data_IF_461533804300
#
_entry.id   IF_461533804300
#
_cell.length_a   1.000
_cell.length_b   1.000
_cell.length_c   1.000
_cell.angle_alpha   90.00
_cell.angle_beta   90.00
_cell.angle_gamma   90.00
#
_symmetry.space_group_name_H-M   'P 1'
#
loop_
_entity.id
_entity.type
_entity.pdbx_description
1 polymer ?
#
# COMPACT_ATOMS: atom_id res chain seq x y z
N UNK A 1 4.74 -24.08 10.97
CA UNK A 1 4.52 -23.95 9.75
C UNK A 1 5.91 -23.67 9.08
N UNK A 2 6.09 -23.89 7.95
CA UNK A 2 7.35 -23.13 6.98
C UNK A 2 6.70 -21.85 6.29
N UNK A 3 7.78 -21.03 5.85
CA UNK A 3 6.79 -20.08 4.78
C UNK A 3 6.28 -20.58 3.27
N UNK A 4 7.19 -21.38 3.05
CA UNK A 4 6.60 -22.26 1.97
C UNK A 4 5.21 -23.34 2.01
N UNK A 5 5.26 -24.20 3.15
CA UNK A 5 3.90 -24.63 3.54
C UNK A 5 2.66 -23.18 3.85
N UNK A 6 2.89 -22.67 4.44
CA UNK A 6 1.58 -21.33 3.94
C UNK A 6 1.41 -21.17 2.67
N UNK A 7 2.40 -20.79 1.83
CA UNK A 7 1.99 -20.60 0.19
C UNK A 7 1.65 -21.39 -0.44
N UNK A 8 1.96 -22.71 -0.17
CA UNK A 8 1.13 -23.97 -0.67
C UNK A 8 -0.08 -24.27 0.26
N UNK A 9 -0.49 -23.52 1.20
CA UNK A 9 -1.87 -24.03 2.04
C UNK A 9 -3.22 -23.41 1.50
N UNK A 10 -3.99 -24.42 1.37
CA UNK A 10 -5.14 -23.87 0.79
C UNK A 10 -5.80 -23.38 1.94
N UNK A 11 -5.88 -23.85 3.25
CA UNK A 11 -6.87 -23.98 4.27
C UNK A 11 -6.34 -22.26 5.00
N UNK A 12 -5.20 -21.59 5.07
CA UNK A 12 -5.15 -20.75 5.49
C UNK A 12 -5.09 -19.84 4.88
N UNK A 13 -5.34 -18.46 5.55
CA UNK A 13 -5.20 -16.63 5.25
C UNK A 13 -3.55 -16.59 5.09
N UNK A 14 -2.85 -16.73 3.80
CA UNK A 14 -1.26 -16.60 3.82
C UNK A 14 -0.91 -15.59 4.38
N UNK A 15 -1.44 -14.50 4.03
CA UNK A 15 -0.70 -13.02 5.25
C UNK A 15 -0.88 -12.87 6.05
N UNK A 16 -2.11 -13.35 6.56
CA UNK A 16 -2.39 -13.17 8.37
C UNK A 16 -1.00 -14.55 9.23
N UNK A 17 -0.93 -15.92 8.35
CA UNK A 17 0.18 -16.25 9.02
C UNK A 17 1.25 -15.87 8.71
N UNK A 18 1.60 -15.58 7.67
CA UNK A 18 3.53 -14.56 7.23
C UNK A 18 3.41 -13.76 8.07
N UNK A 19 2.55 -12.61 8.01
CA UNK A 19 2.89 -11.54 9.17
C UNK A 19 3.05 -11.81 10.52
N UNK A 20 2.25 -12.94 10.95
CA UNK A 20 1.95 -13.02 12.20
C UNK A 20 3.34 -12.81 13.35
N UNK A 21 3.08 -12.34 14.06
CA UNK A 21 3.72 -12.16 15.60
C UNK A 21 4.18 -13.03 16.53
N UNK A 22 5.09 -12.56 17.64
CA UNK A 22 5.44 -13.21 18.57
C UNK A 22 5.60 -12.39 19.48
N UNK A 23 5.07 -12.41 20.62
CA UNK A 23 4.92 -11.63 21.45
C UNK A 23 6.13 -11.44 22.69
N UNK A 24 6.99 -10.64 22.73
CA UNK A 24 8.45 -11.55 23.78
C UNK A 24 7.93 -10.31 25.03
N UNK A 25 7.36 -8.90 24.87
CA UNK A 25 6.57 -8.25 25.80
C UNK A 25 5.36 -7.72 25.70
N UNK A 26 4.99 -6.82 26.26
CA UNK A 26 3.96 -5.75 26.30
C UNK A 26 3.88 -5.06 24.81
N UNK A 27 5.06 -4.47 24.63
CA UNK A 27 5.70 -3.57 23.99
C UNK A 27 6.45 -4.04 22.95
N UNK A 28 7.01 -5.01 23.00
CA UNK A 28 8.23 -5.84 21.82
C UNK A 28 7.52 -6.78 21.16
N UNK A 29 7.67 -7.03 20.20
CA UNK A 29 6.66 -7.83 18.92
C UNK A 29 8.27 -8.87 18.36
N UNK A 30 8.41 -9.71 18.09
CA UNK A 30 9.01 -10.23 16.78
C UNK A 30 8.13 -10.99 15.46
N UNK A 31 8.68 -10.70 14.46
CA UNK A 31 8.22 -11.46 13.12
C UNK A 31 8.47 -13.19 13.39
N UNK A 32 7.19 -13.75 13.26
CA UNK A 32 8.08 -15.35 13.02
C UNK A 32 8.21 -16.00 11.89
N UNK A 33 8.38 -15.18 10.38
CA UNK A 33 9.29 -15.19 9.28
C UNK A 33 9.57 -13.62 8.82
N UNK A 34 11.06 -14.21 7.98
CA UNK A 34 11.60 -13.01 7.53
C UNK A 34 10.72 -12.61 6.26
N UNK A 35 10.82 -10.87 6.82
CA UNK A 35 10.62 -10.25 5.39
C UNK A 35 10.74 -10.43 4.54
N UNK A 36 10.17 -10.47 3.11
CA UNK A 36 10.80 -10.78 1.59
C UNK A 36 10.88 -10.23 1.06
N UNK A 37 11.72 -9.98 -0.39
CA UNK A 37 11.80 -8.82 -1.53
C UNK A 37 10.70 -8.73 -1.99
N UNK A 38 10.49 -8.19 -3.31
CA UNK A 38 9.59 -7.90 -4.22
C UNK A 38 9.73 -8.96 -5.49
N UNK A 39 10.74 -9.30 -5.20
CA UNK A 39 11.38 -10.33 -5.98
C UNK A 39 12.34 -11.19 -5.47
N UNK A 40 12.59 -12.35 -6.11
CA UNK A 40 13.76 -13.14 -5.85
C UNK A 40 14.60 -12.00 -6.53
N UNK A 41 15.92 -12.32 -5.91
CA UNK A 41 17.50 -11.39 -5.99
C UNK A 41 16.95 -10.13 -5.67
N UNK A 42 16.30 -9.47 -5.51
CA UNK A 42 16.28 -7.91 -5.55
C UNK A 42 16.95 -7.76 -3.86
N UNK A 43 17.78 -6.82 -3.80
CA UNK A 43 18.04 -6.04 -2.72
C UNK A 43 17.76 -6.17 -1.12
N UNK A 44 16.85 -6.17 -0.98
CA UNK A 44 16.09 -5.54 0.01
C UNK A 44 14.67 -5.77 0.38
N UNK A 45 14.04 -5.98 1.57
CA UNK A 45 12.69 -6.48 1.62
C UNK A 45 11.92 -5.54 0.65
N UNK A 46 10.47 -6.14 0.42
CA UNK A 46 9.47 -5.06 -0.36
C UNK A 46 8.78 -4.29 1.17
N UNK A 47 8.71 -2.87 0.60
CA UNK A 47 8.07 -2.08 1.72
C UNK A 47 6.89 -2.25 2.19
N UNK A 48 5.77 -2.71 1.22
CA UNK A 48 4.30 -3.51 1.81
C UNK A 48 4.94 -4.58 3.08
N UNK A 49 5.88 -5.13 3.13
CA UNK A 49 6.05 -6.07 4.08
C UNK A 49 6.34 -5.33 5.41
N UNK A 50 7.00 -4.12 5.37
CA UNK A 50 7.33 -3.68 6.60
C UNK A 50 6.46 -2.71 6.99
N UNK A 51 5.30 -1.72 6.04
CA UNK A 51 4.05 -1.68 6.69
C UNK A 51 2.91 -2.32 7.27
N UNK A 52 3.16 -3.57 6.67
CA UNK A 52 2.36 -4.44 7.13
C UNK A 52 2.29 -5.52 8.46
N UNK A 53 3.33 -5.74 8.95
CA UNK A 53 3.90 -6.33 9.78
C UNK A 53 4.43 -5.27 10.97
N UNK A 54 4.40 -3.95 10.62
CA UNK A 54 4.51 -2.78 11.53
C UNK A 54 3.07 -2.41 11.89
N UNK A 55 2.48 -2.13 10.70
CA UNK A 55 0.82 -2.26 11.28
C UNK A 55 0.06 -2.74 11.98
N UNK A 56 0.69 -3.99 12.08
CA UNK A 56 0.10 -5.33 12.83
C UNK A 56 0.63 -5.17 14.34
N UNK A 57 2.02 -4.88 14.61
CA UNK A 57 2.50 -4.48 15.87
C UNK A 57 1.95 -3.92 16.23
N UNK A 58 1.77 -2.45 15.64
CA UNK A 58 1.11 -1.44 16.64
C UNK A 58 -0.57 -2.25 17.06
N UNK A 59 -1.38 -2.37 15.99
CA UNK A 59 -2.57 -3.07 16.20
C UNK A 59 -2.80 -4.02 17.46
N UNK A 60 -1.67 -5.13 17.54
CA UNK A 60 -1.44 -6.32 18.73
C UNK A 60 -1.14 -5.43 20.19
N UNK A 61 -0.99 -4.30 20.35
CA UNK A 61 -0.41 -3.32 21.16
C UNK A 61 -1.92 -2.57 21.63
N UNK A 62 -2.93 -2.79 20.99
CA UNK A 62 -4.22 -1.93 21.03
C UNK A 62 -5.28 -3.21 21.91
N UNK A 63 -5.68 -2.53 23.19
CA UNK A 63 -6.25 -3.75 24.21
C UNK A 63 -7.49 -3.85 23.95
N UNK A 64 -8.23 -2.38 23.53
CA UNK A 64 -9.50 -2.17 22.77
C UNK A 64 -9.94 -2.90 21.71
N UNK A 65 -10.77 -3.55 21.47
CA UNK A 65 -11.21 -4.06 19.94
C UNK A 65 -11.99 -3.49 19.31
N UNK A 66 -12.23 -2.70 19.99
CA UNK A 66 -13.59 -1.80 18.88
C UNK A 66 -12.42 -0.77 18.17
N UNK A 67 -11.30 -1.10 18.29
CA UNK A 67 -10.15 0.27 17.48
C UNK A 67 -9.65 -0.72 16.28
N UNK A 68 -9.71 0.25 15.05
CA UNK A 68 -8.93 0.18 14.10
C UNK A 68 -8.50 0.86 13.57
N UNK A 69 -7.29 0.70 12.68
CA UNK A 69 -6.32 1.69 12.07
C UNK A 69 -7.07 2.64 11.03
N UNK A 70 -6.96 3.74 10.99
CA UNK A 70 -7.57 4.71 9.91
C UNK A 70 -6.29 5.79 9.15
N UNK A 71 -5.12 5.17 9.69
CA UNK A 71 -4.06 5.88 9.42
C UNK A 71 -2.51 5.68 10.21
N UNK A 72 -1.61 5.61 8.60
CA UNK A 72 -0.24 5.41 9.37
C UNK A 72 0.43 6.41 8.94
N UNK A 73 1.75 6.62 9.35
CA UNK A 73 2.84 7.35 8.35
C UNK A 73 4.27 6.46 8.73
N UNK A 74 5.30 6.50 7.86
CA UNK A 74 6.28 5.57 7.87
C UNK A 74 7.63 5.89 7.25
N UNK A 75 8.59 6.21 7.64
CA UNK A 75 10.02 6.05 6.95
C UNK A 75 10.75 4.69 7.10
N UNK A 76 11.10 4.45 5.71
CA UNK A 76 12.37 3.93 5.00
C UNK A 76 13.91 3.55 5.55
N UNK A 77 14.40 3.21 6.17
CA UNK A 77 15.87 3.61 7.06
C UNK A 77 16.76 2.92 6.75
N UNK A 78 16.60 1.85 6.17
CA UNK A 78 17.65 1.06 5.76
C UNK A 78 17.06 -0.08 5.03
N UNK A 79 17.80 -1.18 3.82
CA UNK A 79 17.00 -2.49 3.38
C UNK A 79 16.71 -3.66 4.50
N UNK A 80 15.89 -4.20 4.59
CA UNK A 80 15.87 -5.14 5.10
C UNK A 80 16.18 -6.51 4.69
N UNK A 81 16.64 -7.14 5.57
CA UNK A 81 17.63 -8.79 4.76
C UNK A 81 16.48 -9.83 5.19
N UNK A 82 16.85 -10.49 4.43
CA UNK A 82 15.76 -12.32 4.55
C UNK A 82 16.72 -13.22 5.46
N UNK A 83 17.74 -12.75 6.19
CA UNK A 83 18.38 -13.98 6.80
C UNK A 83 18.11 -13.66 8.26
N UNK A 84 16.98 -12.95 8.58
CA UNK A 84 16.65 -12.71 9.98
C UNK A 84 15.27 -12.28 10.11
N UNK A 85 14.56 -12.22 10.91
CA UNK A 85 13.31 -11.76 11.34
C UNK A 85 13.50 -10.45 11.96
N UNK A 86 12.45 -9.56 12.20
CA UNK A 86 12.39 -7.78 12.62
C UNK A 86 11.49 -8.38 14.13
N UNK A 87 12.44 -7.34 14.85
CA UNK A 87 11.74 -7.04 15.94
C UNK A 87 10.98 -5.26 16.06
N UNK A 88 9.60 -5.90 16.21
CA UNK A 88 8.79 -4.48 16.51
C UNK A 88 9.40 -3.94 18.20
N UNK A 89 9.63 -2.68 18.05
CA UNK A 89 9.43 -2.33 19.69
C UNK A 89 8.12 -0.89 19.47
N UNK A 90 6.89 -1.16 20.28
CA UNK A 90 6.24 -0.10 20.37
C UNK A 90 6.02 0.33 21.36
N UNK A 91 5.50 2.21 21.24
CA UNK A 91 5.48 3.25 22.48
C UNK A 91 3.99 2.93 22.36
N UNK A 92 3.38 3.22 23.15
CA UNK A 92 1.61 3.76 23.67
C UNK A 92 1.75 5.16 23.81
N UNK A 93 1.68 5.51 22.85
CA UNK A 93 1.73 7.58 22.75
C UNK A 93 0.87 8.22 23.28
N UNK A 94 -0.41 7.82 22.96
CA UNK A 94 -1.59 8.04 23.43
C UNK A 94 -2.27 7.15 23.69
N UNK A 95 -3.57 7.52 24.81
CA UNK A 95 -4.59 6.49 24.73
C UNK A 95 -6.45 7.44 24.91
N UNK A 96 -6.91 7.57 24.30
CA UNK A 96 -8.57 8.18 24.46
C UNK A 96 -9.20 7.35 23.95
N UNK A 97 -10.25 8.00 24.61
CA UNK A 97 -11.88 7.50 24.77
C UNK A 97 -12.25 6.91 22.63
N UNK A 98 -11.64 7.52 22.16
CA UNK A 98 -12.08 7.61 20.66
C UNK A 98 -11.27 7.87 19.43
N UNK A 99 -10.03 7.87 19.97
CA UNK A 99 -8.53 7.48 19.08
C UNK A 99 -7.24 7.27 20.17
N UNK A 100 -6.35 6.50 19.81
CA UNK A 100 -5.60 6.33 20.32
C UNK A 100 -4.10 5.40 19.36
N UNK A 101 -2.99 6.09 19.96
CA UNK A 101 -1.65 6.14 18.60
C UNK A 101 -0.44 5.03 19.04
N UNK A 102 0.22 5.11 18.02
CA UNK A 102 1.41 4.12 18.55
C UNK A 102 2.44 4.49 17.40
N UNK A 103 3.41 4.45 18.03
CA UNK A 103 4.99 4.59 17.66
C UNK A 103 5.95 3.43 17.47
N UNK A 104 6.36 3.02 16.64
CA UNK A 104 6.85 1.39 15.78
C UNK A 104 8.10 1.91 16.00
N UNK A 105 9.25 1.59 16.29
CA UNK A 105 10.72 1.07 16.01
C UNK A 105 10.79 -0.15 15.34
N UNK A 106 11.44 -0.64 14.18
CA UNK A 106 11.04 -2.02 13.31
C UNK A 106 13.08 -2.01 12.86
N UNK A 107 13.58 -2.79 14.35
CA UNK A 107 15.05 -3.43 14.34
C UNK A 107 14.85 -4.88 13.56
N UNK A 108 16.19 -4.74 13.13
CA UNK A 108 16.12 -6.47 12.48
C UNK A 108 17.22 -7.22 13.64
N UNK A 109 16.49 -8.12 13.57
CA UNK A 109 16.86 -8.71 15.01
C UNK A 109 18.57 -8.97 14.85
N UNK A 110 18.60 -9.65 14.36
CA UNK A 110 20.39 -10.43 14.05
C UNK A 110 21.33 -9.35 14.02
N UNK A 111 21.20 -8.07 13.87
CA UNK A 111 22.36 -6.47 14.02
C UNK A 111 21.89 -5.28 14.80
N UNK A 112 20.74 -5.42 14.90
CA UNK A 112 20.04 -4.51 15.63
C UNK A 112 19.79 -3.29 14.74
N UNK A 113 19.99 -3.52 13.42
CA UNK A 113 20.05 -2.25 12.69
C UNK A 113 18.26 -1.51 12.86
N UNK A 114 18.07 -0.46 12.71
CA UNK A 114 17.11 -0.25 13.01
C UNK A 114 16.44 0.40 11.23
N UNK A 115 15.66 -0.04 10.98
CA UNK A 115 15.53 -0.49 9.07
C UNK A 115 13.90 0.53 8.85
N UNK A 116 13.24 0.52 10.11
CA UNK A 116 11.73 1.37 9.52
C UNK A 116 11.52 1.91 10.95
N UNK A 117 10.61 2.97 10.71
CA UNK A 117 9.90 3.80 11.68
C UNK A 117 8.20 4.12 11.18
N UNK A 118 7.63 3.81 11.89
CA UNK A 118 5.87 4.24 11.55
C UNK A 118 5.47 4.40 12.94
N UNK A 119 4.16 5.59 12.63
CA UNK A 119 2.99 5.76 13.30
C UNK A 119 1.86 5.87 13.06
N UNK A 120 0.97 4.59 13.79
CA UNK A 120 -0.09 4.52 13.70
C UNK A 120 -0.98 5.32 14.35
N UNK A 121 -2.58 5.52 13.86
CA UNK A 121 -3.61 6.11 14.74
C UNK A 121 -4.20 5.07 14.32
N UNK A 122 -5.48 4.65 15.32
CA UNK A 122 -6.40 4.12 15.45
C UNK A 122 -7.87 4.49 16.01
N UNK A 123 -8.63 4.13 15.73
CA UNK A 123 -9.91 4.94 15.72
C UNK A 123 -11.17 3.93 16.09
N UNK A 124 -12.09 3.79 16.61
CA UNK A 124 -13.54 3.08 17.18
C UNK A 124 -14.65 3.45 15.54
N UNK A 125 -14.57 4.28 14.81
CA UNK A 125 -15.41 4.86 14.10
C UNK A 125 -15.24 5.21 12.55
N UNK A 126 -14.40 3.80 12.14
CA UNK A 126 -13.95 3.82 10.64
C UNK A 126 -14.86 3.02 9.84
N UNK A 127 -16.41 3.29 9.90
CA UNK A 127 -17.32 1.97 9.45
C UNK A 127 -18.42 3.28 8.63
N UNK A 128 -18.62 3.43 7.81
CA UNK A 128 -19.72 4.21 6.86
C UNK A 128 -20.84 3.90 7.50
N UNK A 129 -20.95 2.49 7.05
CA UNK A 129 -22.24 1.68 7.25
C UNK A 129 -22.45 1.70 8.68
N UNK A 130 -21.83 1.28 9.83
CA UNK A 130 -22.00 1.74 11.15
C UNK A 130 -22.19 3.16 11.40
N UNK A 131 -21.77 4.06 10.91
CA UNK A 131 -22.29 5.81 11.00
C UNK A 131 -23.62 5.90 10.43
N UNK A 132 -23.98 4.97 9.69
CA UNK A 132 -25.09 5.20 8.84
C UNK A 132 -26.42 4.60 10.20
N UNK A 133 -26.37 3.49 10.55
CA UNK A 133 -27.09 2.83 11.51
C UNK A 133 -26.69 3.32 12.79
N UNK A 134 -25.92 4.38 12.96
CA UNK A 134 -25.55 4.82 14.70
C UNK A 134 -26.61 6.23 14.47
N UNK A 135 -26.92 6.84 13.60
CA UNK A 135 -27.56 7.80 12.62
C UNK A 135 -29.14 7.16 13.05
N UNK A 136 -29.44 6.13 12.31
CA UNK A 136 -31.10 5.71 12.17
C UNK A 136 -31.19 5.27 13.70
N UNK A 137 -30.26 5.14 14.79
CA UNK A 137 -30.86 4.73 15.54
C UNK A 137 -31.09 6.01 16.37
N UNK A 138 -29.97 7.28 16.68
CA UNK A 138 -30.29 8.31 17.23
C UNK A 138 -30.23 9.79 16.44
N UNK A 139 -31.40 9.54 15.56
CA UNK A 139 -31.21 10.81 14.81
C UNK A 139 -31.10 12.04 15.23
N UNK A 140 -30.10 13.10 14.56
CA UNK A 140 -30.20 14.76 14.89
C UNK A 140 -28.38 14.45 15.85
N UNK A 141 -27.54 13.61 16.49
CA UNK A 141 -26.55 13.51 17.00
C UNK A 141 -25.35 13.39 16.35
N UNK A 142 -25.33 12.49 15.01
CA UNK A 142 -24.38 11.96 14.65
C UNK A 142 -24.83 12.14 12.66
N UNK A 143 -23.91 13.20 12.42
CA UNK A 143 -24.24 13.07 10.74
C UNK A 143 -23.16 12.31 9.94
N UNK A 144 -24.01 11.42 8.93
CA UNK A 144 -22.79 10.86 8.30
C UNK A 144 -22.35 11.54 6.72
N UNK A 145 -22.13 12.43 6.66
CA UNK A 145 -21.93 13.44 5.79
C UNK A 145 -20.22 13.25 4.63
N UNK A 146 -20.51 12.55 3.69
CA UNK A 146 -19.34 12.03 2.95
C UNK A 146 -18.97 13.27 1.59
N UNK A 147 -18.23 12.87 1.19
CA UNK A 147 -17.76 13.37 -0.38
C UNK A 147 -16.52 12.69 -0.78
N UNK A 148 -16.18 12.64 -1.84
CA UNK A 148 -15.28 11.96 -2.54
C UNK A 148 -15.01 11.95 -4.39
N UNK A 149 -14.10 12.20 -4.71
CA UNK A 149 -13.46 12.16 -6.34
C UNK A 149 -14.33 11.02 -6.81
N UNK A 150 -14.28 10.82 -8.27
CA UNK A 150 -14.79 9.73 -8.85
C UNK A 150 -13.40 9.09 -9.20
N UNK A 151 -12.80 7.86 -9.34
CA UNK A 151 -12.31 7.00 -9.76
C UNK A 151 -11.87 8.02 -11.70
N UNK A 152 -10.51 7.54 -11.89
CA UNK A 152 -10.19 8.36 -13.37
C UNK A 152 -10.60 7.35 -14.41
N UNK A 153 -10.45 7.85 -15.65
CA UNK A 153 -10.77 7.24 -17.09
C UNK A 153 -10.62 5.51 -16.89
N UNK A 154 -9.00 4.93 -16.72
CA UNK A 154 -8.80 3.44 -16.68
C UNK A 154 -9.91 2.80 -15.95
N UNK A 155 -10.33 3.15 -14.61
CA UNK A 155 -11.39 2.63 -14.40
C UNK A 155 -12.62 2.28 -14.64
N UNK A 156 -13.44 3.26 -15.54
CA UNK A 156 -14.62 2.89 -16.39
C UNK A 156 -14.00 2.06 -17.76
N UNK A 157 -13.10 2.62 -18.08
CA UNK A 157 -12.82 1.87 -19.26
C UNK A 157 -12.75 0.13 -19.22
N UNK A 158 -12.38 -0.11 -18.07
CA UNK A 158 -11.78 -1.46 -17.72
C UNK A 158 -12.29 -2.37 -16.77
N UNK A 159 -12.64 -1.42 -16.10
CA UNK A 159 -13.30 -2.22 -14.86
C UNK A 159 -14.26 -3.41 -15.16
N UNK A 160 -15.07 -3.36 -16.26
CA UNK A 160 -16.14 -4.67 -16.45
C UNK A 160 -15.31 -5.64 -17.70
N UNK A 161 -14.08 -5.28 -17.84
CA UNK A 161 -13.52 -6.35 -18.92
C UNK A 161 -12.02 -7.04 -18.18
N UNK A 162 -11.69 -6.76 -16.74
CA UNK A 162 -10.76 -7.66 -16.04
C UNK A 162 -11.05 -8.69 -16.12
N UNK A 163 -12.20 -9.46 -16.34
CA UNK A 163 -12.16 -11.03 -16.28
C UNK A 163 -11.10 -11.71 -17.51
N UNK A 164 -11.29 -10.83 -18.99
CA UNK A 164 -10.85 -11.32 -19.95
C UNK A 164 -9.19 -10.44 -20.09
N UNK A 165 -8.56 -9.93 -18.94
CA UNK A 165 -7.66 -9.02 -19.46
C UNK A 165 -6.52 -10.52 -19.11
N UNK A 166 -5.05 -10.13 -19.25
CA UNK A 166 -3.88 -10.87 -18.75
C UNK A 166 -3.52 -9.67 -17.74
N UNK A 167 -3.16 -10.35 -16.12
CA UNK A 167 -2.80 -9.96 -15.05
C UNK A 167 -0.66 -10.60 -14.73
N UNK A 168 -0.38 -9.96 -14.09
CA UNK A 168 1.15 -10.30 -13.88
C UNK A 168 0.89 -9.99 -12.10
N UNK A 169 2.00 -11.51 -12.03
CA UNK A 169 1.70 -11.05 -10.01
C UNK A 169 3.83 -10.72 -9.45
N UNK A 170 3.87 -10.47 -8.72
CA UNK A 170 5.12 -10.17 -7.76
C UNK A 170 4.64 -10.59 -6.34
N UNK A 171 6.03 -10.48 -5.42
CA UNK A 171 5.70 -10.81 -3.96
C UNK A 171 5.74 -11.79 -3.74
N UNK A 172 6.15 -13.20 -4.69
CA UNK A 172 5.35 -14.34 -4.46
C UNK A 172 4.44 -14.61 -4.59
N UNK A 173 3.86 -14.40 -5.77
CA UNK A 173 2.14 -14.30 -5.87
C UNK A 173 1.08 -14.20 -5.08
N UNK A 174 1.96 -13.36 -4.19
CA UNK A 174 0.98 -12.75 -2.79
C UNK A 174 -0.10 -11.32 -3.64
N UNK A 175 0.74 -10.85 -4.78
CA UNK A 175 -0.24 -9.46 -5.71
C UNK A 175 -0.46 -9.63 -6.81
N UNK A 176 -1.68 -9.43 -7.52
CA UNK A 176 -1.65 -9.49 -8.87
C UNK A 176 -2.36 -8.29 -9.44
N UNK A 177 -1.68 -7.64 -10.67
CA UNK A 177 -1.79 -5.98 -11.15
C UNK A 177 -2.34 -6.49 -12.87
N UNK A 178 -3.62 -5.55 -13.21
CA UNK A 178 -3.84 -5.48 -14.61
C UNK A 178 -3.55 -4.38 -14.61
N UNK A 179 -2.41 -3.94 -15.48
CA UNK A 179 -2.90 -2.97 -16.12
C UNK A 179 -2.49 -1.90 -17.60
N UNK A 180 -3.17 -0.96 -17.81
CA UNK A 180 -4.02 -0.37 -19.03
C UNK A 180 -2.86 -0.69 -20.14
N UNK A 181 -3.67 -1.32 -21.22
CA UNK A 181 -2.91 -1.63 -22.32
C UNK A 181 -1.93 -0.31 -22.89
N UNK A 182 -2.38 0.80 -23.07
CA UNK A 182 -1.72 1.97 -23.33
C UNK A 182 -0.34 2.24 -22.66
N UNK A 183 -0.24 1.40 -21.16
CA UNK A 183 1.27 2.01 -20.97
C UNK A 183 2.42 1.34 -21.60
N UNK A 184 2.10 0.06 -22.14
CA UNK A 184 3.22 -0.34 -23.03
C UNK A 184 2.90 -0.13 -24.50
N UNK A 185 1.96 0.47 -25.17
CA UNK A 185 1.98 0.84 -26.70
C UNK A 185 2.06 2.68 -26.53
N UNK A 186 2.18 2.71 -25.85
CA UNK A 186 2.24 4.40 -25.85
C UNK A 186 0.62 5.13 -25.06
N UNK A 187 0.58 6.58 -24.49
CA UNK A 187 -0.32 7.05 -24.11
C UNK A 187 -0.95 8.02 -24.84
N UNK A 188 -2.25 8.03 -25.02
CA UNK A 188 -3.08 8.97 -26.22
C UNK A 188 -2.22 10.41 -26.13
N UNK A 189 -2.65 11.14 -27.31
CA UNK A 189 -2.12 12.51 -27.38
C UNK A 189 -2.80 13.48 -26.50
N UNK A 190 -4.32 13.38 -26.02
CA UNK A 190 -4.94 14.16 -25.36
C UNK A 190 -4.28 14.21 -23.68
N UNK A 191 -3.61 12.73 -23.22
CA UNK A 191 -3.24 12.66 -22.34
C UNK A 191 -1.76 13.48 -22.22
N UNK A 192 -1.33 13.47 -23.20
CA UNK A 192 0.13 14.18 -23.16
C UNK A 192 0.02 15.39 -23.25
N UNK A 193 -0.93 16.15 -23.66
CA UNK A 193 -1.10 17.71 -23.50
C UNK A 193 -1.51 18.42 -22.31
N UNK A 194 -1.87 17.42 -21.23
CA UNK A 194 -1.47 17.61 -20.36
C UNK A 194 -0.93 18.02 -19.62
N UNK A 195 -0.23 19.17 -18.46
CA UNK A 195 0.54 19.08 -17.78
C UNK A 195 0.91 17.54 -16.98
N UNK A 196 2.56 17.29 -16.71
CA UNK A 196 3.14 15.95 -16.23
C UNK A 196 2.33 15.70 -15.14
N UNK A 197 2.15 16.65 -14.11
CA UNK A 197 1.92 16.61 -12.56
C UNK A 197 0.41 16.61 -12.41
N UNK A 198 -0.17 16.83 -14.16
CA UNK A 198 -1.73 16.51 -13.67
C UNK A 198 -2.37 14.99 -14.46
N UNK A 199 -1.22 14.27 -14.76
CA UNK A 199 -1.61 13.30 -15.87
C UNK A 199 -1.98 12.20 -14.17
N UNK A 200 -3.55 12.14 -14.45
CA UNK A 200 -3.60 10.52 -13.56
C UNK A 200 -3.11 9.15 -14.49
N UNK A 201 -2.72 8.63 -13.60
CA UNK A 201 -2.51 7.35 -13.79
C UNK A 201 -3.17 5.92 -13.28
N UNK A 202 -3.22 5.13 -13.56
CA UNK A 202 -3.96 3.94 -12.88
C UNK A 202 -3.92 2.73 -13.06
N UNK A 203 -4.10 1.70 -12.09
CA UNK A 203 -4.12 0.09 -12.81
C UNK A 203 -5.07 -0.63 -11.57
N UNK A 204 -5.09 -1.95 -11.97
CA UNK A 204 -5.77 -2.85 -10.82
C UNK A 204 -4.68 -3.49 -9.89
N UNK A 205 -4.59 -3.56 -8.47
CA UNK A 205 -4.59 -4.19 -7.92
C UNK A 205 -5.39 -4.94 -7.62
N UNK A 206 -5.16 -6.78 -6.84
CA UNK A 206 -5.77 -7.43 -5.22
C UNK A 206 -4.60 -8.32 -4.87
N UNK A 207 -5.04 -8.52 -3.75
CA UNK A 207 -4.34 -9.60 -2.90
C UNK A 207 -4.75 -10.99 -3.45
N UNK A 208 -3.70 -12.29 -3.80
CA UNK A 208 -3.60 -13.25 -4.00
C UNK A 208 -4.09 -14.23 -2.79
N UNK A 209 -5.37 -14.11 -1.96
CA UNK A 209 -5.10 -14.89 -0.60
C UNK A 209 -6.85 -14.84 -0.42
N UNK A 210 -7.10 -15.50 0.29
CA UNK A 210 -8.74 -15.78 0.64
C UNK A 210 -8.83 -15.08 2.11
N UNK A 211 -9.50 -14.04 2.61
CA UNK A 211 -9.15 -13.32 4.01
C UNK A 211 -10.46 -14.14 4.98
N UNK A 212 -11.64 -14.98 4.03
CA UNK A 212 -12.66 -15.87 5.17
C UNK A 212 -12.45 -16.56 5.97
N UNK A 213 -10.94 -17.02 5.02
CA UNK A 213 -9.75 -17.89 6.38
C UNK A 213 -9.44 -17.32 7.39
N UNK A 214 -9.00 -16.18 7.67
CA UNK A 214 -8.39 -15.57 8.32
C UNK A 214 -8.93 -15.78 10.14
N UNK A 215 -8.52 -15.63 10.79
CA UNK A 215 -9.08 -15.57 12.37
C UNK A 215 -9.34 -14.32 12.46
N UNK A 216 -9.31 -13.26 12.20
CA UNK A 216 -9.70 -11.75 12.45
C UNK A 216 -9.85 -11.09 11.12
N UNK A 217 -11.04 -11.50 10.12
CA UNK A 217 -11.25 -10.86 8.76
C UNK A 217 -10.55 -9.11 8.71
N UNK A 218 -11.18 -8.39 9.12
CA UNK A 218 -11.04 -7.18 9.53
C UNK A 218 -10.03 -6.62 9.67
N UNK A 219 -9.04 -7.11 10.42
CA UNK A 219 -7.43 -7.05 10.68
C UNK A 219 -6.71 -7.87 9.61
N UNK A 220 -7.22 -8.76 9.11
CA UNK A 220 -6.53 -9.39 7.55
C UNK A 220 -6.58 -8.69 6.55
N UNK A 221 -7.95 -8.01 6.63
CA UNK A 221 -8.28 -6.98 5.42
C UNK A 221 -7.37 -5.75 5.37
N UNK A 222 -7.17 -5.23 6.79
CA UNK A 222 -7.16 -4.16 6.82
C UNK A 222 -5.42 -4.01 6.71
N UNK A 223 -4.74 -5.40 7.32
CA UNK A 223 -3.13 -5.50 6.76
C UNK A 223 -2.79 -5.88 5.58
N UNK A 224 -3.69 -6.77 4.74
CA UNK A 224 -3.34 -6.87 3.41
C UNK A 224 -3.61 -5.73 2.58
N UNK A 225 -4.43 -4.64 2.74
CA UNK A 225 -4.37 -3.43 1.98
C UNK A 225 -3.15 -2.60 2.58
N UNK A 226 -2.67 -2.70 3.35
CA UNK A 226 -1.34 -2.48 4.08
C UNK A 226 -0.27 -2.14 3.09
N UNK A 227 -0.10 -3.88 3.04
CA UNK A 227 0.43 -4.94 1.66
C UNK A 227 0.48 -4.38 0.84
N UNK A 228 -0.87 -4.43 -0.26
CA UNK A 228 -0.60 -3.41 -1.32
C UNK A 228 -0.74 -2.30 -1.51
N UNK A 229 -0.64 -1.59 -0.71
CA UNK A 229 -0.65 0.19 -0.97
C UNK A 229 0.94 0.48 -1.54
N UNK A 230 2.02 -0.38 -0.87
CA UNK A 230 3.37 -0.23 -1.20
C UNK A 230 3.26 -1.01 -2.66
N UNK A 231 2.31 -0.82 -3.63
CA UNK A 231 2.17 -1.82 -4.45
C UNK A 231 2.42 -1.11 -5.55
N UNK A 232 3.44 -1.05 -6.62
CA UNK A 232 4.00 -0.85 -7.73
C UNK A 232 3.79 0.53 -8.28
N UNK A 233 4.30 1.48 -7.93
CA UNK A 233 4.52 2.74 -8.54
C UNK A 233 5.18 3.55 -9.16
N UNK A 234 7.12 3.13 -8.80
CA UNK A 234 7.80 3.92 -9.43
C UNK A 234 7.89 3.59 -10.78
N UNK A 235 7.98 2.58 -11.40
CA UNK A 235 7.76 2.07 -12.89
C UNK A 235 7.20 2.83 -13.71
N UNK A 236 5.76 3.08 -12.91
CA UNK A 236 4.71 4.06 -13.80
C UNK A 236 4.91 5.21 -13.72
N UNK A 237 5.77 6.05 -12.73
CA UNK A 237 6.26 7.59 -13.10
C UNK A 237 6.81 7.90 -14.50
N UNK A 238 7.65 6.95 -15.28
CA UNK A 238 8.06 7.10 -16.69
C UNK A 238 6.24 7.01 -17.98
N UNK A 239 5.37 6.32 -17.50
CA UNK A 239 4.40 6.94 -18.49
C UNK A 239 3.64 7.99 -18.20
N UNK A 240 3.92 8.83 -16.89
CA UNK A 240 3.60 10.41 -16.76
C UNK A 240 4.32 10.95 -17.44
N UNK A 241 5.58 11.23 -17.97
CA UNK A 241 6.36 11.18 -18.52
C UNK A 241 6.38 10.73 -20.21
N UNK A 242 4.77 10.21 -20.78
CA UNK A 242 4.86 9.70 -21.82
C UNK A 242 5.96 8.89 -22.56
N UNK A 243 6.14 7.91 -21.64
CA UNK A 243 7.32 6.80 -21.93
C UNK A 243 6.67 5.44 -21.76
N UNK A 244 6.54 4.32 -22.66
CA UNK A 244 5.84 3.56 -22.69
C UNK A 244 6.57 2.40 -21.72
N UNK A 245 6.20 1.55 -21.29
CA UNK A 245 6.74 0.69 -20.04
C UNK A 245 7.21 -0.72 -21.27
N UNK A 246 8.38 -0.79 -20.76
CA UNK A 246 9.66 -1.74 -21.44
C UNK A 246 10.23 -2.72 -20.67
N UNK A 247 11.15 -3.75 -20.64
CA UNK A 247 11.49 -4.42 -19.90
C UNK A 247 13.18 -3.48 -19.54
N UNK A 248 13.62 -2.43 -20.40
CA UNK A 248 14.64 -1.77 -19.90
C UNK A 248 14.49 -0.82 -19.00
N UNK A 249 13.04 -0.44 -19.02
CA UNK A 249 12.26 0.67 -18.19
C UNK A 249 12.45 0.77 -16.50
N UNK A 250 12.56 -0.70 -16.43
CA UNK A 250 12.36 -1.50 -15.38
C UNK A 250 13.36 -1.37 -14.46
N UNK A 251 14.51 -1.22 -14.85
CA UNK A 251 16.11 -1.11 -14.64
C UNK A 251 16.69 0.21 -13.58
N UNK A 252 15.78 1.38 -14.21
CA UNK A 252 16.46 2.68 -13.47
C UNK A 252 16.07 2.43 -11.94
N UNK A 253 17.25 3.09 -10.93
CA UNK A 253 17.68 3.38 -9.87
C UNK A 253 15.82 3.81 -9.25
N UNK A 254 15.76 3.11 -8.26
CA UNK A 254 14.56 4.00 -7.33
C UNK A 254 14.48 3.36 -5.93
N UNK A 255 14.00 4.25 -5.34
CA UNK A 255 13.24 3.50 -3.81
C UNK A 255 12.57 4.48 -2.80
N UNK A 256 11.56 4.05 -2.09
CA UNK A 256 10.90 4.56 -1.41
C UNK A 256 11.47 5.22 0.10
N UNK A 257 11.27 6.56 0.51
CA UNK A 257 11.43 7.39 1.51
C UNK A 257 10.72 7.08 2.67
N UNK A 258 9.16 7.37 2.58
CA UNK A 258 8.56 7.70 3.14
C UNK A 258 7.35 6.65 2.78
N UNK A 259 5.84 6.63 3.14
CA UNK A 259 4.64 6.11 2.97
C UNK A 259 3.81 6.17 3.79
N UNK A 260 2.82 6.92 3.45
CA UNK A 260 1.34 7.50 4.44
C UNK A 260 0.11 6.95 3.89
N UNK A 261 -0.50 6.26 4.39
CA UNK A 261 -2.00 5.97 4.19
C UNK A 261 -2.96 6.20 5.14
N UNK A 262 -3.98 6.76 4.56
CA UNK A 262 -5.34 6.63 5.33
C UNK A 262 -6.54 5.94 4.98
N UNK A 263 -6.78 5.02 6.09
CA UNK A 263 -8.21 4.18 5.40
C UNK A 263 -9.58 4.89 5.70
N UNK A 264 -10.30 5.33 4.84
CA UNK A 264 -11.68 6.16 5.35
C UNK A 264 -12.76 5.26 5.43
N UNK A 265 -12.39 3.97 5.09
CA UNK A 265 -13.21 2.91 5.59
C UNK A 265 -13.08 1.37 5.17
N UNK A 266 -14.34 0.37 6.03
CA UNK A 266 -13.93 -0.69 5.97
C UNK A 266 -14.33 -1.55 4.83
N UNK A 267 -15.42 -0.72 3.90
CA UNK A 267 -15.97 -1.52 2.73
C UNK A 267 -15.59 -1.64 1.78
N UNK A 268 -14.60 -2.61 1.68
CA UNK A 268 -13.36 -3.02 0.69
C UNK A 268 -13.23 -4.33 0.47
N UNK A 269 -12.81 -4.98 -0.19
CA UNK A 269 -12.20 -6.74 -0.42
C UNK A 269 -10.67 -6.05 -0.76
N UNK A 270 -9.54 -6.29 -0.09
CA UNK A 270 -8.46 -6.74 -1.06
C UNK A 270 -8.14 -7.51 -1.59
N UNK A 271 -8.88 -8.96 -1.82
CA UNK A 271 -8.84 -9.85 -2.75
C UNK A 271 -9.65 -9.87 -3.72
N UNK A 272 -10.61 -8.86 -3.79
CA UNK A 272 -11.04 -8.14 -4.91
C UNK A 272 -10.02 -7.29 -5.78
N UNK A 273 -10.14 -7.31 -7.04
CA UNK A 273 -9.75 -5.88 -8.03
C UNK A 273 -10.66 -4.02 -6.91
N UNK A 274 -9.23 -3.91 -6.47
CA UNK A 274 -9.00 -2.66 -6.31
C UNK A 274 -8.58 -1.72 -7.24
N UNK A 275 -8.69 -0.30 -7.48
CA UNK A 275 -7.99 0.67 -8.64
C UNK A 275 -7.49 0.98 -7.97
N UNK A 276 -6.19 1.54 -8.20
CA UNK A 276 -5.32 2.53 -7.46
C UNK A 276 -5.11 3.80 -8.64
N UNK A 277 -5.33 5.24 -8.21
CA UNK A 277 -5.31 6.48 -9.35
C UNK A 277 -4.54 6.67 -8.70
N UNK A 278 -3.49 7.11 -9.35
CA UNK A 278 -2.23 7.88 -8.95
C UNK A 278 -1.89 9.20 -9.56
N UNK A 279 -1.15 9.92 -9.36
CA UNK A 279 -0.60 11.16 -9.49
C UNK A 279 0.70 11.56 -8.93
N UNK A 280 1.51 11.87 -10.35
CA UNK A 280 2.70 12.09 -10.01
C UNK A 280 3.14 13.75 -9.63
N UNK A 281 2.87 14.27 -8.65
CA UNK A 281 2.82 15.99 -8.90
C UNK A 281 3.67 16.67 -9.19
N UNK A 282 4.62 16.52 -8.11
CA UNK A 282 6.41 16.89 -8.67
C UNK A 282 7.48 15.99 -8.77
N UNK A 283 8.43 16.22 -9.79
CA UNK A 283 9.78 15.84 -9.54
C UNK A 283 10.59 16.50 -9.56
N UNK A 284 11.75 17.03 -8.52
CA UNK A 284 12.96 17.68 -8.10
C UNK A 284 13.90 17.35 -7.50
N UNK A 285 15.38 17.37 -7.20
CA UNK A 285 16.26 16.93 -6.98
C UNK A 285 16.57 15.27 -6.42
N UNK A 286 16.18 14.53 -7.64
CA UNK A 286 15.90 13.33 -7.56
C UNK A 286 14.83 12.17 -6.78
N UNK A 287 14.26 13.25 -6.68
CA UNK A 287 13.10 12.71 -5.65
C UNK A 287 11.38 13.14 -6.45
N UNK A 288 10.28 12.46 -6.21
CA UNK A 288 9.31 12.06 -6.68
C UNK A 288 8.13 11.99 -5.84
N UNK A 289 7.15 13.05 -5.82
CA UNK A 289 5.77 12.82 -4.62
C UNK A 289 4.72 11.96 -5.68
N UNK A 290 3.80 11.36 -4.93
CA UNK A 290 3.17 9.88 -4.85
C UNK A 290 1.80 9.70 -5.37
N UNK A 291 0.79 11.03 -4.29
CA UNK A 291 -0.55 10.92 -4.30
C UNK A 291 -1.70 9.80 -4.82
N UNK A 292 -1.77 8.83 -4.30
CA UNK A 292 -2.66 7.83 -4.68
C UNK A 292 -4.26 7.61 -3.75
N UNK A 293 -5.17 7.26 -4.75
CA UNK A 293 -6.47 7.03 -4.26
C UNK A 293 -6.99 5.54 -4.99
N UNK A 294 -7.21 5.16 -3.63
CA UNK A 294 -7.86 3.59 -4.36
C UNK A 294 -9.28 3.86 -3.84
N UNK A 295 -9.69 2.95 -5.60
CA UNK A 295 -11.01 2.90 -4.98
C UNK A 295 -11.80 1.17 -4.78
N UNK A 296 -12.48 0.83 -4.24
CA UNK A 296 -13.48 -0.89 -4.36
C UNK A 296 -14.33 -0.93 -5.68
N UNK A 297 -14.97 -1.66 -5.98
CA UNK A 297 -15.75 -2.38 -7.02
C UNK A 297 -16.51 -1.37 -7.44
N UNK A 298 -17.34 -0.68 -6.25
CA UNK A 298 -18.32 0.25 -6.39
C UNK A 298 -17.94 1.72 -6.85
N UNK A 299 -16.67 1.67 -7.04
CA UNK A 299 -16.24 3.58 -7.28
C UNK A 299 -15.89 4.34 -6.09
N UNK A 300 -16.03 3.48 -4.73
CA UNK A 300 -15.86 4.34 -3.74
C UNK A 300 -14.74 4.20 -3.21
N UNK A 301 -14.06 5.13 -2.74
CA UNK A 301 -12.74 5.71 -2.56
C UNK A 301 -12.38 5.10 -0.85
N UNK A 302 -11.93 3.98 -0.69
CA UNK A 302 -11.49 3.91 0.47
C UNK A 302 -10.39 3.66 1.07
N UNK A 303 -9.08 4.39 0.40
CA UNK A 303 -7.79 4.57 0.93
C UNK A 303 -7.13 5.61 0.20
N UNK A 304 -6.27 5.99 1.00
CA UNK A 304 -5.60 7.23 0.67
C UNK A 304 -4.14 7.38 0.67
N UNK A 305 -3.47 7.52 -0.11
CA UNK A 305 -1.81 7.19 0.32
C UNK A 305 -1.02 8.35 -0.22
N UNK A 306 -0.17 8.94 -0.16
CA UNK A 306 1.41 9.55 -0.17
C UNK A 306 2.47 8.93 0.10
N UNK A 307 3.32 9.48 -0.98
CA UNK A 307 5.14 9.11 -0.67
C UNK A 307 5.63 9.66 -1.47
N UNK A 308 6.81 9.75 -1.09
CA UNK A 308 7.93 10.47 -1.78
C UNK A 308 9.38 9.26 -2.07
N UNK A 309 9.53 9.27 -3.04
CA UNK A 309 10.48 8.29 -3.67
C UNK A 309 11.51 9.11 -4.35
N UNK A 310 12.95 8.27 -4.14
CA UNK A 310 14.27 8.91 -4.94
C UNK A 310 13.85 7.98 -6.66
N UNK A 311 14.44 8.62 -7.49
CA UNK A 311 13.85 8.34 -9.28
C UNK A 311 15.10 8.66 -9.85
N UNK A 312 16.14 7.72 -9.90
CA UNK A 312 17.22 8.45 -10.70
C UNK A 312 16.77 7.94 -12.27
N UNK A 313 16.32 8.52 -12.91
CA UNK A 313 16.22 8.89 -14.44
C UNK A 313 17.12 8.70 -15.26
N UNK A 314 17.31 7.47 -16.20
CA UNK A 314 18.38 7.76 -16.84
C UNK A 314 17.97 8.87 -17.99
N UNK A 315 19.39 9.41 -18.76
CA UNK A 315 19.31 10.55 -19.18
C UNK A 315 18.34 10.13 -20.79
N UNK A 316 18.62 8.93 -21.23
CA UNK A 316 18.05 8.80 -22.59
C UNK A 316 16.28 8.65 -22.47
N UNK A 317 16.17 8.53 -21.22
CA UNK A 317 14.66 8.40 -20.94
C UNK A 317 13.95 10.20 -20.80
N UNK A 318 14.68 10.26 -20.35
CA UNK A 318 14.62 12.25 -20.28
C UNK A 318 14.29 12.77 -20.78
N UNK A 319 15.40 12.36 -22.04
CA UNK A 319 15.43 13.26 -23.71
C UNK A 319 14.28 12.40 -24.67
N UNK A 320 13.32 12.08 -23.74
CA UNK A 320 12.36 11.50 -24.38
C UNK A 320 10.78 11.74 -23.97
N UNK A 321 10.93 12.59 -22.67
CA UNK A 321 9.83 12.67 -22.03
C UNK A 321 8.96 13.99 -22.63
N UNK A 322 7.64 13.84 -22.69
CA UNK A 322 6.72 14.96 -23.05
C UNK A 322 6.35 15.80 -22.02
N UNK A 323 7.17 17.02 -21.18
CA UNK A 323 6.61 17.42 -20.36
C UNK A 323 7.86 17.27 -19.92
N UNK A 324 8.00 18.41 -18.10
CA UNK A 324 9.27 18.94 -17.65
C UNK A 324 10.66 19.49 -18.68
N UNK A 325 11.17 20.24 -18.07
CA UNK A 325 12.28 20.82 -18.64
C UNK A 325 13.63 20.79 -17.56
N UNK A 326 15.00 21.03 -18.14
CA UNK A 326 16.23 20.73 -17.78
C UNK A 326 16.42 21.96 -16.99
N UNK A 327 16.86 21.91 -15.64
CA UNK A 327 17.47 23.18 -14.86
C UNK A 327 18.73 23.17 -15.01
N UNK A 328 18.95 23.58 -15.94
CA UNK A 328 21.01 23.62 -16.35
C UNK A 328 21.31 24.74 -16.05
#
# INVERSE_FOLDING_TARGET
MSIEEIYNNVKVCKLEEKFSLKKLSDTVLEGNYPLEPFKEGARGTYGGEFVSQGLLAAWETVDDPDFSPHSFHSYFLKAGSIESVMRWEVTKTMEGRNYCNRLVHCYQQHNNQLCFILTASFTRNNSIQQRKLDYETNPGTKIPFEFQRSPQYFFEKYYDKLDDMQYFEHTNGNLQHIVPPEYFTGMPSDFLSQETGMRDIGFFVRVNDDISLAKDELKARLISMAFASDSFYLSLLVCSLGIPLSIEIFNFFRVSLDHTVYFHDTDFDPTKWLFLDYRFSRMSNDRVLCQCQVFNEKGTMVVSIVQEAIALIPKKYIDKAVGGSYKL
#
